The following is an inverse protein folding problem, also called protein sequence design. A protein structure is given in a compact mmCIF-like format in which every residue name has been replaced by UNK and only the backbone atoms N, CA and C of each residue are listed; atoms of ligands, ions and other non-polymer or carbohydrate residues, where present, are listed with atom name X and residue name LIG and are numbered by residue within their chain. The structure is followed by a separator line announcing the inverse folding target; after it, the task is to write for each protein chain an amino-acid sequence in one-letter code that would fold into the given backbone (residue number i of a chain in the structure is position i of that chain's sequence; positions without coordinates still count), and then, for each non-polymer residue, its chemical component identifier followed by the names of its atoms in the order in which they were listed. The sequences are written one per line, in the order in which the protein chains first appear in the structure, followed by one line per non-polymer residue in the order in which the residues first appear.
data_IF_356127342662
#
_entry.id   IF_356127342662
#
_cell.length_a   1.000
_cell.length_b   1.000
_cell.length_c   1.000
_cell.angle_alpha   90.00
_cell.angle_beta   90.00
_cell.angle_gamma   90.00
#
_symmetry.space_group_name_H-M   'P 1'
#
loop_
_entity.id
_entity.type
_entity.pdbx_description
1 polymer ?
#
# COMPACT_ATOMS: atom_id res chain seq x y z
N UNK A 1 21.67 25.26 -11.28
CA UNK A 1 21.79 24.99 -9.60
C UNK A 1 20.91 24.37 -8.99
N UNK A 2 19.35 23.65 -9.25
CA UNK A 2 18.95 23.07 -8.83
C UNK A 2 19.04 21.75 -9.07
N UNK A 3 19.19 21.23 -10.70
CA UNK A 3 19.63 20.16 -11.26
C UNK A 3 21.15 19.71 -11.01
N UNK A 4 21.70 20.47 -10.86
CA UNK A 4 23.13 20.70 -10.84
C UNK A 4 23.83 19.42 -9.30
N UNK A 5 22.49 20.54 -8.44
CA UNK A 5 22.58 19.48 -6.84
C UNK A 5 22.27 18.33 -7.19
N UNK A 6 20.93 17.94 -7.62
CA UNK A 6 20.05 16.42 -7.72
C UNK A 6 21.43 15.57 -8.85
N UNK A 7 22.29 16.17 -9.23
CA UNK A 7 23.02 15.38 -10.19
C UNK A 7 24.23 14.57 -9.73
N UNK A 8 24.49 15.82 -8.81
CA UNK A 8 25.74 15.18 -7.41
C UNK A 8 24.97 14.38 -6.34
N UNK A 9 23.70 14.71 -5.56
CA UNK A 9 23.70 13.92 -4.71
C UNK A 9 23.09 12.40 -5.33
N UNK A 10 22.69 12.54 -6.46
CA UNK A 10 22.70 10.95 -7.12
C UNK A 10 24.07 10.25 -7.48
N UNK A 11 25.40 10.92 -7.68
CA UNK A 11 26.43 10.15 -8.02
C UNK A 11 27.08 9.99 -6.43
N UNK A 12 26.70 10.46 -5.31
CA UNK A 12 27.64 10.65 -4.38
C UNK A 12 26.49 8.90 -3.79
N UNK A 13 25.14 8.89 -3.83
CA UNK A 13 24.85 8.21 -3.43
C UNK A 13 25.27 6.53 -4.43
N UNK A 14 25.25 6.75 -5.53
CA UNK A 14 25.70 5.69 -6.83
C UNK A 14 27.24 5.34 -5.85
N UNK A 15 28.19 5.95 -5.80
CA UNK A 15 29.49 6.02 -5.53
C UNK A 15 29.62 4.95 -3.75
N UNK A 16 28.52 5.52 -3.17
CA UNK A 16 28.11 4.60 -1.96
C UNK A 16 27.42 3.32 -1.79
N UNK A 17 27.25 2.92 -3.25
CA UNK A 17 26.16 1.93 -3.44
C UNK A 17 24.68 2.28 -2.60
N UNK A 18 24.54 2.86 -2.54
CA UNK A 18 23.16 3.38 -1.83
C UNK A 18 21.90 3.88 -3.24
N UNK A 19 22.57 4.13 -4.00
CA UNK A 19 21.26 4.61 -5.37
C UNK A 19 20.58 2.94 -5.71
N UNK A 20 19.62 3.12 -5.44
CA UNK A 20 18.09 1.69 -5.49
C UNK A 20 17.85 2.62 -7.02
N UNK A 21 17.76 1.47 -7.97
CA UNK A 21 17.38 1.22 -9.72
C UNK A 21 16.12 0.82 -9.71
N UNK A 22 14.92 0.72 -10.04
CA UNK A 22 14.51 -0.10 -10.51
C UNK A 22 14.55 -1.17 -11.49
N UNK A 23 14.30 -2.19 -11.42
CA UNK A 23 14.55 -3.66 -12.02
C UNK A 23 13.25 -4.56 -11.95
N UNK A 24 13.05 -5.19 -13.08
CA UNK A 24 12.56 -6.45 -13.63
C UNK A 24 13.33 -7.43 -12.57
N UNK A 25 12.30 -8.47 -11.80
CA UNK A 25 12.87 -9.35 -11.00
C UNK A 25 13.19 -10.66 -12.31
N UNK A 26 14.31 -10.98 -11.81
CA UNK A 26 14.74 -12.18 -12.77
C UNK A 26 14.04 -13.60 -12.29
N UNK A 27 13.15 -14.21 -13.24
CA UNK A 27 12.29 -15.31 -12.85
C UNK A 27 12.98 -16.28 -12.20
N UNK A 28 14.42 -16.74 -12.53
CA UNK A 28 15.02 -17.82 -12.19
C UNK A 28 15.11 -17.63 -10.78
N UNK A 29 15.34 -16.56 -10.30
CA UNK A 29 15.52 -16.67 -9.10
C UNK A 29 14.36 -16.51 -7.93
N UNK A 30 14.81 -16.92 -6.66
CA UNK A 30 13.94 -17.14 -5.56
C UNK A 30 13.63 -16.06 -4.14
N UNK A 31 12.48 -15.01 -4.53
CA UNK A 31 11.93 -14.19 -4.44
C UNK A 31 12.05 -14.07 -2.30
N UNK A 32 12.92 -13.38 -2.07
CA UNK A 32 12.81 -13.31 -0.46
C UNK A 32 11.93 -11.78 0.06
N UNK A 33 11.85 -11.21 -1.18
CA UNK A 33 11.20 -9.60 -0.82
C UNK A 33 9.97 -9.29 -0.95
N UNK A 34 9.45 -10.52 -1.36
CA UNK A 34 7.95 -10.13 -1.55
C UNK A 34 7.26 -10.42 -0.42
N UNK A 35 6.16 -9.52 -0.16
CA UNK A 35 4.95 -9.78 0.66
C UNK A 35 4.03 -10.53 0.66
N UNK A 36 4.13 -11.32 -0.86
CA UNK A 36 3.19 -12.47 -1.19
C UNK A 36 3.24 -13.61 -0.33
N UNK A 37 3.08 -13.70 0.95
CA UNK A 37 3.36 -15.08 2.24
C UNK A 37 3.03 -16.31 1.76
N UNK A 38 1.31 -15.60 1.04
CA UNK A 38 0.24 -17.10 0.60
C UNK A 38 0.57 -17.23 -0.58
N UNK A 39 1.60 -16.78 -1.52
CA UNK A 39 2.00 -16.98 -2.93
C UNK A 39 0.44 -17.00 -3.81
N UNK A 40 -0.53 -15.68 -3.17
CA UNK A 40 -1.54 -16.14 -3.96
C UNK A 40 -1.70 -14.97 -5.31
N UNK A 41 -0.53 -14.10 -5.56
CA UNK A 41 -0.09 -13.46 -6.95
C UNK A 41 -0.24 -14.37 -8.28
N UNK A 42 0.05 -15.84 -8.01
CA UNK A 42 -0.09 -16.32 -9.09
C UNK A 42 -1.06 -17.44 -8.67
N UNK A 43 -1.99 -17.32 -8.20
CA UNK A 43 -2.67 -18.70 -7.92
C UNK A 43 -3.23 -18.84 -8.98
N UNK A 44 -3.54 -19.65 -9.66
CA UNK A 44 -3.83 -19.87 -10.86
C UNK A 44 -5.64 -19.78 -11.08
N UNK A 45 -6.17 -21.19 -9.80
CA UNK A 45 -7.26 -21.48 -9.39
C UNK A 45 -8.18 -20.20 -8.95
N UNK A 46 -7.09 -19.64 -7.80
CA UNK A 46 -7.96 -18.10 -7.83
C UNK A 46 -8.91 -16.75 -8.37
N UNK A 47 -7.42 -16.99 -9.50
CA UNK A 47 -7.69 -15.91 -10.77
C UNK A 47 -9.02 -16.52 -11.62
N UNK A 48 -9.08 -17.84 -11.85
CA UNK A 48 -9.59 -18.49 -12.79
C UNK A 48 -11.08 -17.88 -12.15
N UNK A 49 -11.48 -18.28 -10.68
CA UNK A 49 -12.61 -18.46 -9.81
C UNK A 49 -13.43 -16.68 -9.90
N UNK A 50 -12.00 -16.13 -9.85
CA UNK A 50 -12.39 -14.55 -9.92
C UNK A 50 -13.43 -14.18 -11.03
N UNK A 51 -12.52 -15.08 -12.91
CA UNK A 51 -13.34 -14.05 -13.50
C UNK A 51 -14.62 -15.05 -14.24
N UNK A 52 -14.63 -15.99 -13.23
CA UNK A 52 -16.13 -16.82 -13.71
C UNK A 52 -17.01 -16.39 -12.72
N UNK A 53 -16.79 -15.47 -11.87
CA UNK A 53 -17.62 -14.94 -10.93
C UNK A 53 -17.86 -13.22 -11.29
N UNK A 54 -16.70 -12.72 -12.09
CA UNK A 54 -17.11 -11.53 -12.93
C UNK A 54 -18.20 -11.05 -13.49
N UNK A 55 -19.20 -10.12 -13.09
CA UNK A 55 -20.11 -9.53 -13.85
C UNK A 55 -19.95 -8.37 -13.64
N UNK A 56 -19.66 -7.55 -15.44
CA UNK A 56 -19.47 -6.11 -15.41
C UNK A 56 -20.71 -5.06 -14.92
N UNK A 57 -21.78 -5.70 -14.43
CA UNK A 57 -22.78 -4.98 -13.75
C UNK A 57 -22.52 -4.66 -12.69
N UNK A 58 -21.39 -5.30 -12.06
CA UNK A 58 -20.98 -5.26 -10.19
C UNK A 58 -19.84 -4.27 -10.11
N UNK A 59 -18.93 -4.08 -11.43
CA UNK A 59 -17.59 -3.44 -11.36
C UNK A 59 -17.88 -2.15 -11.63
N UNK A 60 -16.88 -1.37 -10.84
CA UNK A 60 -16.77 0.01 -12.15
C UNK A 60 -15.12 -0.01 -12.05
N UNK A 61 -14.41 0.68 -12.68
CA UNK A 61 -13.17 0.47 -13.44
C UNK A 61 -12.19 1.32 -12.57
N UNK A 62 -13.13 2.23 -11.86
CA UNK A 62 -12.65 3.26 -10.92
C UNK A 62 -13.28 3.80 -9.93
N UNK A 63 -13.26 4.55 -8.56
CA UNK A 63 -14.12 5.14 -7.35
C UNK A 63 -14.76 5.98 -8.04
N UNK A 64 -14.31 7.06 -9.23
CA UNK A 64 -14.90 8.13 -9.77
C UNK A 64 -14.90 9.56 -8.86
N UNK A 65 -14.48 9.05 -7.46
CA UNK A 65 -14.55 10.53 -6.70
C UNK A 65 -13.79 9.76 -5.42
N UNK A 66 -13.76 10.72 -4.06
CA UNK A 66 -13.70 10.47 -3.10
C UNK A 66 -15.04 9.67 -2.23
N UNK A 67 -14.39 8.77 -1.19
CA UNK A 67 -15.54 7.91 -0.74
C UNK A 67 -16.42 8.63 0.22
N UNK A 68 -16.33 9.84 0.60
CA UNK A 68 -17.19 10.89 0.92
C UNK A 68 -18.25 11.44 0.06
N UNK A 69 -18.36 11.37 -1.04
CA UNK A 69 -18.88 12.13 -2.03
C UNK A 69 -19.75 10.64 -2.83
N UNK A 70 -18.70 10.54 -3.56
CA UNK A 70 -19.21 9.49 -4.64
C UNK A 70 -18.70 8.13 -4.78
N UNK A 71 -17.31 8.14 -4.15
CA UNK A 71 -16.41 6.90 -4.30
C UNK A 71 -16.85 5.68 -3.47
N UNK A 72 -17.13 6.12 -2.77
CA UNK A 72 -18.00 4.46 -1.64
C UNK A 72 -18.86 3.82 -2.88
N UNK A 73 -18.77 2.47 -3.34
CA UNK A 73 -19.28 1.54 -3.74
C UNK A 73 -19.32 0.13 -2.98
N UNK A 74 -20.44 -0.75 -3.28
CA UNK A 74 -20.72 -1.89 -2.80
C UNK A 74 -19.57 -2.64 -2.66
N UNK A 75 -18.87 -3.09 -3.13
CA UNK A 75 -18.14 -4.27 -3.28
C UNK A 75 -17.24 -3.80 -2.05
N UNK A 76 -16.90 -2.19 -2.12
CA UNK A 76 -15.65 -2.04 -1.01
C UNK A 76 -16.16 -1.79 0.29
N UNK A 77 -17.12 -1.54 0.36
CA UNK A 77 -18.17 -1.71 1.57
C UNK A 77 -18.45 -3.09 2.00
N UNK A 78 -18.66 -4.17 1.00
CA UNK A 78 -18.72 -5.72 1.60
C UNK A 78 -17.42 -6.13 1.73
N UNK A 79 -16.50 -5.46 1.25
CA UNK A 79 -15.17 -5.96 1.51
C UNK A 79 -14.92 -5.84 2.83
N UNK A 80 -14.54 -4.97 3.16
CA UNK A 80 -14.76 -3.96 4.79
C UNK A 80 -15.55 -4.59 5.54
N UNK A 81 -17.09 -5.07 5.63
CA UNK A 81 -17.90 -5.86 6.33
C UNK A 81 -17.24 -7.43 6.94
N UNK A 82 -16.76 -7.92 5.37
CA UNK A 82 -16.11 -9.06 5.46
C UNK A 82 -14.78 -9.41 6.29
N UNK A 83 -13.96 -8.42 5.99
CA UNK A 83 -12.87 -8.01 7.06
C UNK A 83 -13.18 -7.92 8.59
N UNK A 84 -14.24 -6.70 8.87
CA UNK A 84 -15.17 -6.70 10.18
C UNK A 84 -15.69 -8.33 10.91
N UNK A 85 -16.00 -9.17 10.15
CA UNK A 85 -16.49 -10.57 10.34
C UNK A 85 -15.50 -11.12 10.85
N UNK A 86 -14.31 -11.23 9.98
CA UNK A 86 -13.07 -12.34 10.52
C UNK A 86 -12.15 -11.51 11.37
N UNK A 87 -11.94 -10.45 12.03
CA UNK A 87 -11.12 -9.78 13.17
C UNK A 87 -12.07 -9.55 13.93
N UNK A 88 -13.77 -9.38 13.98
CA UNK A 88 -14.54 -8.55 15.38
C UNK A 88 -14.27 -7.12 15.49
N UNK A 89 -13.71 -6.27 14.59
CA UNK A 89 -13.30 -4.95 14.35
C UNK A 89 -13.61 -4.76 12.98
N UNK A 90 -14.02 -3.23 13.53
CA UNK A 90 -14.97 -2.49 12.44
C UNK A 90 -13.15 -2.02 11.32
N UNK A 91 -14.04 -1.96 9.77
CA UNK A 91 -12.10 -1.90 9.24
C UNK A 91 -12.47 -1.20 8.04
N UNK A 92 -11.89 -0.06 7.44
CA UNK A 92 -11.68 0.68 6.63
C UNK A 92 -10.55 0.73 4.95
N UNK A 93 -10.97 0.32 4.20
CA UNK A 93 -9.92 -0.20 3.24
C UNK A 93 -8.76 1.15 2.99
N UNK A 94 -7.98 1.62 2.67
CA UNK A 94 -7.36 2.07 2.12
C UNK A 94 -6.25 1.78 0.72
N UNK A 95 -6.00 2.74 -0.47
CA UNK A 95 -5.22 2.87 -1.62
C UNK A 95 -3.92 1.90 -0.62
N UNK A 96 -3.35 2.42 -0.26
CA UNK A 96 -2.01 1.78 0.46
C UNK A 96 -1.74 1.46 1.86
N UNK A 97 -0.70 0.96 2.21
CA UNK A 97 -0.50 0.38 4.07
C UNK A 97 0.18 1.74 4.07
N UNK A 98 0.53 2.74 3.32
CA UNK A 98 1.60 3.90 3.47
C UNK A 98 0.63 4.82 3.88
N UNK A 99 -0.47 5.04 3.31
CA UNK A 99 -1.37 6.21 3.32
C UNK A 99 -2.51 5.84 4.59
N UNK A 100 -2.40 4.48 4.91
CA UNK A 100 -3.45 3.71 6.40
C UNK A 100 -2.69 4.25 7.56
N UNK A 101 -1.12 3.84 7.38
CA UNK A 101 -0.04 4.24 8.35
C UNK A 101 -0.14 5.71 8.99
N UNK A 102 0.33 6.55 7.69
CA UNK A 102 0.39 7.75 7.98
C UNK A 102 -1.18 8.51 8.30
N UNK A 103 -1.98 8.36 7.64
CA UNK A 103 -3.41 8.51 7.99
C UNK A 103 -3.74 8.16 9.46
N UNK A 104 -3.65 7.62 9.76
CA UNK A 104 -3.69 6.81 11.16
C UNK A 104 -3.11 7.90 12.45
N UNK A 105 -2.11 8.05 12.42
CA UNK A 105 -0.91 8.84 13.39
C UNK A 105 -2.00 9.53 13.21
N UNK A 106 -1.71 10.51 11.94
CA UNK A 106 -2.46 12.30 11.58
C UNK A 106 -3.85 12.65 12.23
N UNK A 107 -4.78 11.50 12.21
CA UNK A 107 -6.05 11.54 12.79
C UNK A 107 -6.12 11.31 14.26
N UNK A 108 -5.47 10.43 14.48
CA UNK A 108 -5.52 10.28 16.65
C UNK A 108 -4.40 11.01 17.44
N UNK A 109 -3.19 11.68 16.95
CA UNK A 109 -2.57 12.43 17.56
C UNK A 109 -2.50 13.46 16.88
N UNK A 110 -1.88 14.49 18.16
CA UNK A 110 -1.54 16.27 17.78
C UNK A 110 -0.48 16.47 18.45
N UNK A 111 -0.18 17.37 18.21
CA UNK A 111 1.35 18.28 18.64
C UNK A 111 1.35 18.61 20.30
N UNK A 112 0.65 17.80 21.38
CA UNK A 112 0.72 17.43 22.73
C UNK A 112 0.91 15.66 22.59
N UNK A 113 0.50 15.40 22.00
CA UNK A 113 1.24 13.52 21.74
C UNK A 113 2.20 13.13 21.71
N UNK A 114 2.77 12.30 22.72
CA UNK A 114 4.20 11.82 22.54
C UNK A 114 4.13 10.03 21.83
N UNK A 115 4.79 10.10 20.70
CA UNK A 115 4.87 9.45 19.69
C UNK A 115 6.32 8.46 20.16
N UNK A 116 6.74 7.55 20.52
CA UNK A 116 7.93 6.35 20.81
C UNK A 116 7.41 5.28 19.83
N UNK A 117 8.85 5.38 18.68
CA UNK A 117 9.15 4.58 17.56
C UNK A 117 10.38 4.28 18.05
N UNK A 118 10.04 2.58 16.85
CA UNK A 118 11.75 2.24 16.81
C UNK A 118 12.24 2.89 15.43
N UNK A 119 13.73 2.90 15.63
CA UNK A 119 14.54 3.38 14.54
C UNK A 119 14.54 3.24 13.30
N UNK A 120 13.93 1.53 13.23
CA UNK A 120 13.89 0.56 12.37
C UNK A 120 12.39 0.84 11.35
N UNK A 121 11.36 1.39 12.12
CA UNK A 121 10.25 1.55 11.48
C UNK A 121 9.59 2.18 9.97
N UNK A 122 8.83 1.28 9.35
CA UNK A 122 8.58 2.00 8.03
C UNK A 122 8.43 2.96 7.69
N UNK A 123 8.90 3.81 6.42
CA UNK A 123 8.72 5.31 6.76
C UNK A 123 7.56 5.90 6.65
N UNK A 124 5.98 5.15 6.70
CA UNK A 124 4.81 5.79 6.67
C UNK A 124 4.55 6.31 7.99
N UNK A 125 5.15 5.31 8.97
CA UNK A 125 4.87 6.04 10.83
C UNK A 125 5.76 7.06 11.14
N UNK A 126 6.83 7.10 10.37
CA UNK A 126 7.82 8.67 10.31
C UNK A 126 6.86 9.42 9.60
N UNK A 127 6.39 9.68 8.76
CA UNK A 127 5.60 10.76 7.86
C UNK A 127 4.90 11.25 8.44
N UNK A 128 4.01 10.20 9.15
CA UNK A 128 2.90 10.25 9.92
C UNK A 128 2.65 11.14 11.41
N UNK A 129 4.26 11.22 11.50
CA UNK A 129 4.55 11.70 13.37
C UNK A 129 4.98 13.07 12.27
#
# INVERSE_FOLDING_TARGET
MQREKIIQELEELKNDNRLRTIKTNDKSLYNFSSNDYLSLAHNKDLLQKFYQNYSFDNYKLSSSSSRLIDGSYQTVMRLEKKVEEIYGKPCLVFNSGFDANSSIIETFFDKKSLIITDRLNHASIYEGC
#
